data_IF_986145913667
#
_entry.id   IF_986145913667
#
_cell.length_a   1.000
_cell.length_b   1.000
_cell.length_c   1.000
_cell.angle_alpha   90.00
_cell.angle_beta   90.00
_cell.angle_gamma   90.00
#
_symmetry.space_group_name_H-M   'P 1'
#
loop_
_entity.id
_entity.type
_entity.pdbx_description
1 polymer ?
#
# COMPACT_ATOMS: atom_id res chain seq x y z
N UNK A 1 2.74 19.69 -11.28
CA UNK A 1 3.84 18.93 -11.10
C UNK A 1 3.09 17.51 -11.92
N UNK A 2 2.05 17.20 -12.00
CA UNK A 2 1.62 15.58 -12.77
C UNK A 2 2.05 15.78 -14.05
N UNK A 3 2.16 16.72 -15.16
CA UNK A 3 2.49 16.82 -16.49
C UNK A 3 3.66 15.81 -16.91
N UNK A 4 4.61 16.34 -15.92
CA UNK A 4 6.07 16.11 -16.32
C UNK A 4 6.63 14.44 -16.34
N UNK A 5 5.54 13.85 -15.31
CA UNK A 5 5.86 12.66 -14.97
C UNK A 5 5.49 11.23 -16.59
N UNK A 6 4.26 12.12 -17.51
CA UNK A 6 4.00 10.82 -18.17
C UNK A 6 4.84 11.37 -19.59
N UNK A 7 5.58 12.45 -19.13
CA UNK A 7 6.54 12.61 -20.88
C UNK A 7 8.22 11.46 -20.04
N UNK A 8 8.34 11.11 -19.39
CA UNK A 8 10.02 10.37 -18.48
C UNK A 8 9.46 9.10 -18.87
N UNK A 9 7.77 8.58 -18.82
CA UNK A 9 7.31 7.03 -19.15
C UNK A 9 7.18 6.74 -20.51
N UNK A 10 7.52 8.03 -21.74
CA UNK A 10 7.34 7.18 -22.81
C UNK A 10 8.72 7.17 -23.83
N UNK A 11 9.66 7.87 -22.65
CA UNK A 11 10.90 7.38 -23.77
C UNK A 11 12.04 6.05 -23.41
N UNK A 12 11.23 5.41 -22.66
CA UNK A 12 11.98 4.91 -21.89
C UNK A 12 11.48 2.89 -22.45
N UNK A 13 10.67 3.16 -24.08
CA UNK A 13 10.42 2.09 -24.68
C UNK A 13 11.55 1.63 -25.94
N UNK A 14 12.83 2.25 -26.05
CA UNK A 14 13.65 2.28 -26.99
C UNK A 14 15.00 1.55 -26.64
N UNK A 15 15.46 1.39 -25.59
CA UNK A 15 16.60 0.55 -25.46
C UNK A 15 16.18 -0.83 -24.25
N UNK A 16 17.00 -1.88 -24.51
CA UNK A 16 17.19 -2.76 -23.69
C UNK A 16 16.15 -4.31 -24.21
N UNK A 17 16.92 -4.80 -25.04
CA UNK A 17 16.69 -6.20 -25.56
C UNK A 17 17.27 -6.82 -24.54
N UNK A 18 17.29 -7.38 -23.69
CA UNK A 18 18.16 -8.74 -22.84
C UNK A 18 17.44 -9.52 -22.47
N UNK A 19 17.56 -11.10 -22.70
CA UNK A 19 16.29 -12.08 -22.10
C UNK A 19 16.92 -12.39 -21.16
N UNK A 20 16.10 -11.90 -19.80
CA UNK A 20 15.91 -12.05 -18.11
C UNK A 20 14.67 -13.09 -18.05
N UNK A 21 15.51 -14.07 -17.67
CA UNK A 21 14.11 -15.31 -17.31
C UNK A 21 12.56 -14.72 -16.53
N UNK A 22 11.60 -14.73 -17.08
CA UNK A 22 10.77 -13.70 -16.34
C UNK A 22 10.44 -14.35 -15.55
N UNK A 23 10.38 -13.88 -14.26
CA UNK A 23 9.32 -13.87 -13.11
C UNK A 23 8.21 -14.67 -13.07
N UNK A 24 7.32 -15.62 -13.06
CA UNK A 24 6.03 -15.41 -12.74
C UNK A 24 5.21 -14.66 -12.52
N UNK A 25 5.01 -13.34 -13.22
CA UNK A 25 4.36 -12.24 -12.63
C UNK A 25 2.43 -12.61 -12.56
N UNK A 26 2.54 -13.69 -13.04
CA UNK A 26 1.02 -13.99 -13.07
C UNK A 26 0.82 -15.23 -11.95
N UNK A 27 1.30 -15.32 -11.20
CA UNK A 27 1.20 -15.96 -9.69
C UNK A 27 1.81 -15.28 -8.89
N UNK A 28 2.47 -14.19 -9.20
CA UNK A 28 2.41 -13.39 -8.26
C UNK A 28 1.20 -11.69 -8.07
N UNK A 29 0.57 -11.51 -9.40
CA UNK A 29 -0.70 -11.37 -9.19
C UNK A 29 -2.19 -11.77 -8.75
N UNK A 30 -1.69 -13.53 -8.41
CA UNK A 30 -2.68 -14.30 -8.14
C UNK A 30 -2.74 -14.18 -6.30
N UNK A 31 -1.38 -13.90 -6.00
CA UNK A 31 -0.97 -14.08 -4.47
C UNK A 31 -1.49 -12.96 -4.03
N UNK A 32 -1.29 -11.53 -5.09
CA UNK A 32 -1.90 -10.43 -4.82
C UNK A 32 -3.35 -10.49 -4.44
N UNK A 33 -3.66 -11.01 -5.14
CA UNK A 33 -5.92 -11.47 -4.95
C UNK A 33 -6.01 -11.84 -3.84
N UNK A 34 -5.38 -12.98 -3.14
CA UNK A 34 -5.06 -13.82 -1.96
C UNK A 34 -5.14 -12.68 -0.88
N UNK A 35 -4.21 -12.57 -0.93
CA UNK A 35 -3.71 -11.25 0.18
C UNK A 35 -4.63 -9.93 0.45
N UNK A 36 -5.07 -9.72 -0.65
CA UNK A 36 -6.17 -8.65 -0.67
C UNK A 36 -7.48 -8.81 -0.51
N UNK A 37 -8.20 -10.48 -0.66
CA UNK A 37 -9.00 -11.18 -0.25
C UNK A 37 -9.29 -11.46 1.35
N UNK A 38 -8.10 -11.97 1.31
CA UNK A 38 -7.76 -12.27 3.31
C UNK A 38 -7.79 -10.91 3.87
N UNK A 39 -7.51 -9.41 3.58
CA UNK A 39 -7.35 -8.46 4.27
C UNK A 39 -9.06 -8.05 3.66
N UNK A 40 -9.63 -7.83 3.06
CA UNK A 40 -10.83 -7.62 2.58
C UNK A 40 -12.05 -8.66 3.67
N UNK A 41 -11.51 -10.22 3.87
CA UNK A 41 -12.61 -10.49 4.34
C UNK A 41 -12.06 -10.27 6.46
N UNK A 42 -10.93 -10.20 6.29
CA UNK A 42 -10.82 -9.86 7.61
C UNK A 42 -11.42 -8.47 8.35
N UNK A 43 -11.58 -7.40 7.49
CA UNK A 43 -12.32 -5.85 7.38
C UNK A 43 -13.92 -6.26 7.98
N UNK A 44 -14.45 -7.14 6.51
CA UNK A 44 -15.58 -7.59 6.70
C UNK A 44 -15.99 -8.47 8.00
N UNK A 45 -15.22 -9.14 8.99
CA UNK A 45 -15.29 -10.40 10.01
C UNK A 45 -15.15 -8.45 11.03
N UNK A 46 -14.16 -8.16 11.41
CA UNK A 46 -14.22 -6.97 12.53
C UNK A 46 -15.11 -6.34 12.14
N UNK A 47 -15.48 -5.43 11.13
CA UNK A 47 -16.42 -4.32 10.87
C UNK A 47 -17.50 -4.72 10.43
N UNK A 48 -18.53 -5.05 10.82
CA UNK A 48 -20.36 -5.48 10.40
C UNK A 48 -20.66 -4.72 9.81
N UNK A 49 -20.43 -4.13 8.16
CA UNK A 49 -21.45 -3.44 7.42
C UNK A 49 -22.80 -3.13 7.97
N UNK A 50 -23.42 -4.36 8.42
CA UNK A 50 -24.43 -4.49 8.41
C UNK A 50 -24.66 -4.39 10.65
N UNK A 51 -25.34 -3.93 10.47
CA UNK A 51 -25.43 -4.17 12.66
C UNK A 51 -27.28 -3.98 12.22
N UNK A 52 -28.18 -4.80 12.84
CA UNK A 52 -29.55 -4.83 12.91
C UNK A 52 -29.99 -4.24 12.05
N UNK A 53 -29.26 -4.75 10.94
CA UNK A 53 -29.88 -4.40 9.55
C UNK A 53 -29.82 -2.90 8.70
N UNK A 54 -29.05 -2.02 9.67
CA UNK A 54 -28.64 -0.89 9.42
C UNK A 54 -27.25 -0.71 8.80
N UNK A 55 -27.36 -0.25 7.49
CA UNK A 55 -26.12 0.15 7.03
C UNK A 55 -25.18 1.49 7.81
N UNK A 56 -24.03 1.05 8.21
CA UNK A 56 -23.40 1.60 9.17
C UNK A 56 -22.15 2.95 7.93
N UNK A 57 -22.33 3.57 7.96
CA UNK A 57 -21.32 4.48 6.89
C UNK A 57 -19.79 4.15 7.06
N UNK A 58 -19.41 4.39 8.62
CA UNK A 58 -18.25 4.67 8.92
C UNK A 58 -17.50 3.04 8.76
N UNK A 59 -18.14 1.84 9.32
CA UNK A 59 -17.77 0.42 8.89
C UNK A 59 -18.04 0.28 6.83
N UNK A 60 -18.29 1.13 6.55
CA UNK A 60 -18.43 0.71 4.86
C UNK A 60 -17.17 1.05 3.82
N UNK A 61 -16.39 1.99 4.38
CA UNK A 61 -15.10 2.58 4.04
C UNK A 61 -13.82 1.43 3.60
N UNK A 62 -13.58 0.54 4.78
CA UNK A 62 -12.72 -0.40 4.44
C UNK A 62 -12.60 -1.51 3.71
N UNK A 63 -14.20 -2.60 3.52
CA UNK A 63 -14.15 -3.18 2.66
C UNK A 63 -14.46 -2.65 1.60
N UNK A 64 -14.98 -1.39 1.40
CA UNK A 64 -14.96 -0.33 0.15
C UNK A 64 -13.46 -0.23 -0.91
N UNK A 65 -12.60 -0.02 0.27
CA UNK A 65 -11.07 0.26 -0.38
C UNK A 65 -10.21 -1.35 -0.49
N UNK A 66 -10.68 -2.32 0.27
CA UNK A 66 -10.57 -3.56 0.63
C UNK A 66 -10.90 -4.28 -0.96
N UNK A 67 -12.35 -3.97 -1.22
CA UNK A 67 -12.99 -4.22 -2.62
C UNK A 67 -12.32 -3.66 -3.76
N UNK A 68 -12.33 -2.04 -4.11
CA UNK A 68 -11.48 -1.70 -4.78
C UNK A 68 -9.89 -2.45 -5.32
N UNK A 69 -9.15 -2.92 -4.14
CA UNK A 69 -7.55 -3.35 -4.13
C UNK A 69 -7.20 -4.66 -4.67
N UNK A 70 -8.65 -5.42 -4.38
CA UNK A 70 -8.89 -7.25 -4.85
C UNK A 70 -9.01 -6.95 -5.83
N UNK A 71 -9.51 -6.17 -6.56
CA UNK A 71 -10.37 -5.77 -8.47
C UNK A 71 -9.06 -5.21 -8.87
N UNK A 72 -9.40 -3.84 -8.70
CA UNK A 72 -8.47 -2.74 -9.38
C UNK A 72 -7.25 -3.18 -9.31
N UNK A 73 -6.52 -3.69 -8.11
CA UNK A 73 -4.78 -3.50 -8.28
C UNK A 73 -4.56 -4.74 -9.13
N UNK A 74 -5.01 -5.68 -9.20
CA UNK A 74 -4.91 -6.96 -9.95
C UNK A 74 -5.09 -6.65 -11.52
N UNK A 75 -6.25 -5.84 -11.65
CA UNK A 75 -6.37 -5.62 -13.23
C UNK A 75 -5.53 -4.70 -13.89
N UNK A 76 -4.58 -3.73 -12.62
CA UNK A 76 -3.55 -2.66 -13.18
C UNK A 76 -2.30 -3.30 -13.37
N UNK A 77 -2.49 -4.55 -12.85
CA UNK A 77 -0.94 -5.09 -12.68
C UNK A 77 -0.92 -5.90 -13.73
N UNK A 78 -2.34 -6.89 -14.12
CA UNK A 78 -2.25 -7.14 -15.48
C UNK A 78 -1.57 -6.86 -16.99
N UNK A 79 -1.75 -5.49 -16.83
CA UNK A 79 -0.76 -4.68 -18.03
C UNK A 79 0.40 -3.90 -17.73
N UNK A 80 1.57 -4.14 -18.41
CA UNK A 80 2.84 -3.14 -18.14
C UNK A 80 2.59 -1.86 -18.12
N UNK A 81 1.85 -1.41 -19.03
CA UNK A 81 1.68 0.41 -19.32
C UNK A 81 0.76 0.57 -18.31
N UNK A 82 0.22 -0.01 -17.35
CA UNK A 82 -0.70 0.12 -16.08
C UNK A 82 0.22 -0.16 -14.25
N UNK A 83 1.42 -0.75 -14.91
CA UNK A 83 1.88 -1.77 -13.79
C UNK A 83 2.60 -0.22 -12.84
N UNK A 84 3.31 1.29 -13.22
CA UNK A 84 3.65 2.09 -12.66
C UNK A 84 2.39 2.88 -11.67
N UNK A 85 0.97 2.84 -12.35
CA UNK A 85 0.15 3.51 -11.78
C UNK A 85 -0.72 2.14 -10.29
N UNK A 86 -0.75 0.56 -10.79
CA UNK A 86 -0.48 0.29 -9.71
C UNK A 86 0.17 -0.25 -8.37
N UNK A 87 1.70 0.20 -9.06
CA UNK A 87 2.50 0.20 -8.01
C UNK A 87 1.88 1.11 -6.48
N UNK A 88 2.07 2.39 -7.32
CA UNK A 88 1.84 3.73 -6.51
C UNK A 88 0.24 3.33 -5.47
N UNK A 89 -0.93 2.82 -6.25
CA UNK A 89 -1.98 3.09 -5.52
C UNK A 89 -1.57 1.93 -4.47
N UNK A 90 -1.15 0.79 -4.69
CA UNK A 90 -0.42 0.26 -3.54
C UNK A 90 0.21 0.09 -2.65
N UNK A 91 1.40 1.22 -2.86
CA UNK A 91 2.06 1.52 -2.25
C UNK A 91 1.40 2.93 -1.47
N UNK A 92 0.84 3.30 -1.97
CA UNK A 92 0.13 4.88 -1.21
C UNK A 92 -1.41 4.46 -0.43
N UNK A 93 -1.87 2.88 -0.95
CA UNK A 93 -3.17 2.49 0.43
C UNK A 93 -2.33 1.39 1.64
N UNK A 94 -1.06 1.67 1.55
CA UNK A 94 -0.46 0.66 2.47
C UNK A 94 0.09 1.69 3.60
N UNK A 95 0.36 3.00 2.49
CA UNK A 95 0.77 4.09 4.02
C UNK A 95 -0.59 4.66 4.69
N UNK A 96 -1.36 4.66 4.14
CA UNK A 96 -2.72 5.19 4.83
C UNK A 96 -3.26 3.93 5.83
N UNK A 97 -3.35 3.10 4.68
CA UNK A 97 -3.82 1.93 5.82
C UNK A 97 -2.97 1.96 7.05
N UNK A 98 -1.56 1.59 7.24
CA UNK A 98 -1.14 1.78 8.31
C UNK A 98 -0.99 2.45 9.50
N UNK A 99 -1.05 4.11 8.62
CA UNK A 99 -1.26 5.35 9.61
C UNK A 99 -2.70 5.50 10.30
N UNK A 100 -3.45 5.25 9.31
CA UNK A 100 -5.33 5.31 9.91
C UNK A 100 -5.55 4.25 10.89
N UNK A 101 -4.67 3.14 10.50
CA UNK A 101 -4.90 1.55 11.80
C UNK A 101 -3.41 1.73 13.21
N UNK A 102 -2.75 2.55 13.12
CA UNK A 102 -1.92 2.50 14.02
C UNK A 102 -2.86 4.30 14.81
N UNK A 103 -3.42 5.21 14.33
CA UNK A 103 -4.17 6.01 15.08
C UNK A 103 -5.18 5.51 15.93
N UNK A 104 -5.91 4.28 15.06
CA UNK A 104 -7.35 3.70 15.41
C UNK A 104 -6.46 3.31 16.80
N UNK A 105 -5.73 2.47 16.68
CA UNK A 105 -5.14 1.59 18.17
C UNK A 105 -4.66 2.35 19.37
N UNK A 106 -4.01 3.61 18.63
CA UNK A 106 -3.57 4.61 19.80
C UNK A 106 -4.75 5.01 20.54
N UNK A 107 -5.50 5.33 19.78
CA UNK A 107 -7.16 6.10 20.31
C UNK A 107 -7.93 4.92 21.08
N UNK A 108 -8.18 3.75 20.47
CA UNK A 108 -8.95 2.89 21.33
C UNK A 108 -7.96 2.39 22.52
N UNK A 109 -6.87 2.33 22.88
CA UNK A 109 -5.98 1.80 23.10
C UNK A 109 -6.67 1.28 24.82
N UNK A 110 -7.07 0.24 25.01
CA UNK A 110 -7.74 0.05 26.47
C UNK A 110 -6.90 -1.32 27.33
N UNK A 111 -5.57 -0.94 28.30
CA UNK A 111 -4.94 -1.47 29.14
C UNK A 111 -3.74 -1.38 29.43
N UNK A 112 -3.11 -2.25 29.81
CA UNK A 112 -1.35 -2.15 30.07
C UNK A 112 -0.32 -2.50 28.91
N UNK A 113 0.57 -2.16 28.65
CA UNK A 113 1.58 -2.63 27.55
C UNK A 113 2.18 -3.91 28.04
N UNK A 114 2.00 -4.94 27.37
CA UNK A 114 2.17 -5.97 27.74
C UNK A 114 2.70 -6.51 25.80
N UNK A 115 3.30 -7.42 26.03
CA UNK A 115 4.13 -8.12 24.34
C UNK A 115 2.68 -8.54 23.78
N UNK A 116 2.15 -9.57 24.26
CA UNK A 116 0.93 -10.17 23.82
C UNK A 116 -0.13 -9.06 23.31
N UNK A 117 -0.54 -8.69 24.44
CA UNK A 117 -1.59 -7.39 23.64
C UNK A 117 -0.89 -6.29 22.68
N UNK A 118 0.00 -6.31 22.30
CA UNK A 118 0.86 -5.71 21.59
C UNK A 118 0.47 -6.34 20.14
N UNK A 119 0.97 -7.81 20.41
CA UNK A 119 1.21 -8.58 19.07
C UNK A 119 -0.11 -8.98 18.27
N UNK A 120 -1.06 -9.02 19.56
CA UNK A 120 -2.78 -9.91 18.90
C UNK A 120 -3.77 -9.17 19.71
N UNK A 121 -3.22 -7.88 20.08
CA UNK A 121 -4.60 -6.55 20.03
C UNK A 121 -4.33 -5.26 19.29
N UNK A 122 -3.50 -4.98 18.95
CA UNK A 122 -2.80 -4.16 17.99
C UNK A 122 -2.80 -4.30 16.54
N UNK A 123 -3.26 -3.15 15.75
CA UNK A 123 -3.01 -3.46 14.39
C UNK A 123 -1.55 -4.15 13.98
N UNK A 124 -0.65 -4.06 14.53
CA UNK A 124 0.52 -4.47 14.22
C UNK A 124 0.26 -5.80 13.06
N UNK A 125 -0.18 -6.96 13.22
CA UNK A 125 -0.61 -8.00 12.44
C UNK A 125 -1.45 -7.67 11.29
N UNK A 126 -2.11 -6.22 11.01
CA UNK A 126 -3.17 -5.89 9.58
C UNK A 126 -1.64 -5.22 9.29
N UNK A 127 -0.99 -4.40 9.79
CA UNK A 127 0.12 -3.67 9.01
C UNK A 127 1.21 -4.17 8.37
N UNK A 128 1.62 -5.80 9.06
CA UNK A 128 2.21 -6.76 8.46
C UNK A 128 1.93 -7.41 7.25
N UNK A 129 0.21 -7.45 7.74
CA UNK A 129 -0.16 -7.67 6.43
C UNK A 129 0.10 -6.78 5.02
N UNK A 130 -0.53 -5.42 5.36
CA UNK A 130 -0.46 -4.48 4.10
C UNK A 130 1.34 -4.61 3.69
N UNK A 131 1.90 -4.59 4.57
CA UNK A 131 3.47 -4.56 4.07
C UNK A 131 3.88 -6.08 2.99
N UNK A 132 3.20 -6.99 3.66
CA UNK A 132 2.89 -8.06 2.64
C UNK A 132 2.78 -7.74 0.95
N UNK A 133 1.64 -7.32 1.47
CA UNK A 133 1.04 -7.21 -0.13
C UNK A 133 1.60 -6.01 -0.40
N UNK A 134 2.83 -5.01 -0.20
CA UNK A 134 3.15 -4.36 -0.91
C UNK A 134 4.51 -4.69 -1.30
N UNK A 135 5.33 -5.44 -0.74
CA UNK A 135 6.30 -6.39 -1.26
C UNK A 135 5.62 -7.51 -2.46
N UNK A 136 4.49 -7.95 -2.15
CA UNK A 136 4.51 -8.84 -3.45
C UNK A 136 4.35 -7.72 -4.80
N UNK A 137 3.52 -6.43 -4.55
CA UNK A 137 3.00 -5.33 -5.56
C UNK A 137 4.56 -5.10 -6.08
N UNK A 138 5.58 -4.98 -5.38
CA UNK A 138 6.66 -4.55 -5.34
C UNK A 138 7.56 -5.49 -6.83
N UNK A 139 7.46 -6.98 -6.20
CA UNK A 139 7.63 -8.08 -7.05
C UNK A 139 7.73 -8.47 -8.39
N UNK A 140 6.24 -8.07 -8.26
CA UNK A 140 5.05 -7.36 -9.95
C UNK A 140 5.82 -6.67 -10.87
N UNK A 141 6.14 -5.30 -10.10
CA UNK A 141 6.62 -4.15 -10.48
C UNK A 141 7.87 -4.33 -11.14
N UNK A 142 8.39 -4.62 -10.43
CA UNK A 142 10.28 -5.20 -10.53
C UNK A 142 9.95 -6.53 -11.97
N UNK A 143 9.11 -7.27 -11.94
CA UNK A 143 9.51 -8.15 -12.90
C UNK A 143 8.74 -7.60 -14.57
N UNK A 144 7.90 -6.03 -13.92
CA UNK A 144 7.60 -5.66 -15.25
C UNK A 144 8.89 -4.86 -16.38
N UNK A 145 10.02 -4.42 -15.03
CA UNK A 145 10.60 -3.08 -15.47
C UNK A 145 12.20 -3.97 -14.47
N UNK A 146 12.63 -5.19 -14.92
CA UNK A 146 13.90 -5.81 -14.26
C UNK A 146 15.02 -5.02 -15.03
N UNK A 147 15.52 -4.03 -15.79
CA UNK A 147 15.88 -2.92 -15.96
C UNK A 147 16.58 -2.48 -14.97
N UNK A 148 15.03 -1.52 -14.27
CA UNK A 148 15.23 -0.67 -12.68
C UNK A 148 16.34 -1.65 -11.44
N UNK A 149 16.06 -2.63 -11.84
CA UNK A 149 16.71 -3.80 -10.44
C UNK A 149 18.40 -3.59 -11.07
N UNK A 150 18.59 -3.30 -11.69
CA UNK A 150 20.30 -3.18 -12.35
C UNK A 150 20.75 -1.76 -12.28
N UNK A 151 19.72 -0.68 -11.68
CA UNK A 151 20.57 0.22 -11.53
C UNK A 151 20.72 0.90 -10.18
N UNK A 152 20.15 0.03 -9.44
CA UNK A 152 19.84 0.27 -8.07
C UNK A 152 21.11 0.67 -7.06
N UNK A 153 22.36 -0.04 -7.19
CA UNK A 153 23.39 -0.27 -6.69
C UNK A 153 24.12 1.02 -6.58
N UNK A 154 23.74 2.14 -7.04
CA UNK A 154 24.49 3.21 -6.48
C UNK A 154 23.40 4.44 -5.88
N UNK A 155 24.00 4.73 -4.93
CA UNK A 155 23.33 5.74 -4.05
C UNK A 155 23.81 7.27 -4.79
N UNK A 156 22.51 7.65 -4.89
CA UNK A 156 21.03 8.24 -4.35
C UNK A 156 20.14 7.19 -4.99
N UNK A 157 19.95 6.87 -5.70
CA UNK A 157 19.31 5.99 -6.86
C UNK A 157 18.04 5.44 -5.70
N UNK A 158 18.42 5.16 -4.59
CA UNK A 158 17.05 4.20 -3.94
C UNK A 158 16.21 5.18 -3.86
N UNK A 159 16.51 6.50 -4.07
CA UNK A 159 15.06 7.65 -4.04
C UNK A 159 14.71 8.23 -4.69
N UNK A 160 14.64 7.44 -5.76
CA UNK A 160 13.88 8.04 -7.19
C UNK A 160 13.15 7.41 -7.03
N UNK A 161 11.56 8.03 -7.71
CA UNK A 161 10.46 7.65 -7.86
C UNK A 161 10.38 6.35 -8.02
N UNK A 162 8.85 5.36 -7.36
CA UNK A 162 9.23 4.69 -7.09
C UNK A 162 10.04 3.24 -6.68
N UNK A 163 11.08 3.52 -6.03
CA UNK A 163 12.43 2.72 -5.25
C UNK A 163 11.86 3.30 -3.48
N UNK A 164 12.68 1.66 -3.38
CA UNK A 164 12.19 1.78 -1.58
C UNK A 164 12.33 3.11 -0.64
N UNK A 165 13.42 3.88 -1.15
CA UNK A 165 13.79 5.34 -0.08
C UNK A 165 12.15 6.24 -0.27
N UNK A 166 12.07 6.36 -1.69
CA UNK A 166 11.01 6.94 -2.22
C UNK A 166 9.58 7.24 -1.11
N UNK A 167 9.10 5.65 -0.72
CA UNK A 167 8.10 5.29 -0.06
C UNK A 167 8.12 5.06 1.41
N UNK A 168 10.13 4.91 2.19
CA UNK A 168 10.05 5.64 3.34
C UNK A 168 10.14 7.22 3.54
N UNK A 169 10.41 7.62 2.50
CA UNK A 169 10.25 9.55 2.89
C UNK A 169 8.48 9.60 2.28
N UNK A 170 7.70 9.21 1.91
CA UNK A 170 6.40 9.18 1.94
C UNK A 170 5.57 9.03 2.68
N UNK A 171 5.79 7.87 3.40
CA UNK A 171 5.56 7.67 4.88
C UNK A 171 5.70 8.18 5.52
N UNK A 172 6.98 9.06 6.18
CA UNK A 172 7.70 9.77 7.14
C UNK A 172 6.59 10.78 7.04
N UNK A 173 6.66 11.54 5.45
CA UNK A 173 5.97 12.61 5.28
C UNK A 173 4.41 13.02 5.57
N UNK A 174 3.78 11.83 4.82
CA UNK A 174 2.37 11.55 5.35
C UNK A 174 1.79 11.54 6.56
N UNK A 175 2.76 10.35 7.14
CA UNK A 175 2.92 10.68 9.12
C UNK A 175 2.88 11.28 9.64
N UNK A 176 3.98 12.39 9.83
CA UNK A 176 4.01 14.28 9.96
C UNK A 176 2.48 15.06 9.75
N UNK A 177 2.41 14.87 8.18
CA UNK A 177 1.16 15.85 8.20
C UNK A 177 0.33 15.40 8.66
N UNK A 178 -0.08 14.03 8.89
CA UNK A 178 -1.37 13.68 9.52
C UNK A 178 -1.11 13.83 11.46
N UNK A 179 0.00 13.58 11.76
CA UNK A 179 0.00 14.05 13.30
C UNK A 179 -0.05 15.30 13.50
N UNK A 180 0.34 16.48 12.88
CA UNK A 180 0.55 17.60 13.26
C UNK A 180 -0.96 17.85 12.77
N UNK A 181 -1.69 17.75 11.93
CA UNK A 181 -2.90 17.64 11.98
C UNK A 181 -3.96 17.59 12.65
N UNK A 182 -3.57 16.35 13.01
CA UNK A 182 -4.36 15.61 14.64
C UNK A 182 -3.90 16.67 15.67
N UNK A 183 -2.91 17.01 15.81
CA UNK A 183 -2.18 17.66 17.31
C UNK A 183 -2.82 19.14 17.44
N UNK A 184 -3.42 20.22 15.87
CA UNK A 184 -3.56 21.08 15.73
C UNK A 184 -5.49 21.53 16.28
N UNK A 185 -5.95 19.77 15.66
CA UNK A 185 -7.21 19.51 15.46
C UNK A 185 -7.50 19.91 17.07
N UNK A 186 -6.75 18.84 17.81
CA UNK A 186 -6.71 18.86 19.37
C UNK A 186 -7.10 20.20 19.97
N UNK A 187 -5.96 21.01 19.45
CA UNK A 187 -5.74 22.19 19.87
C UNK A 187 -6.77 23.62 19.64
N UNK A 188 -7.63 23.10 18.97
CA UNK A 188 -8.58 24.19 18.44
C UNK A 188 -8.04 25.33 17.67
N UNK A 189 -7.05 24.96 17.04
CA UNK A 189 -6.30 25.87 16.00
C UNK A 189 -6.72 25.80 14.96
N UNK A 190 -7.52 24.76 14.22
CA UNK A 190 -8.18 24.58 12.71
C UNK A 190 -9.36 23.87 13.44
#
# INVERSE_FOLDING_TARGET
MLIGCFFILRARRIYYGGYMESKPIKGLILALVFLSLGGLLLHLRIHPVFEDGVLEWEYLIPPAFGLLTVILLPFLFWRKDTADLAYLLAGVSVIFGIIIMSHLSIVNWQGGITIFKVLFTTTLADSLMLLSKFFVARAIFNGYYPERTTLNYKFPQNFRFLFDGWWLLHFIAIGTVYSLGVVLSVRGVI
#
